data_IF_775981845168
#
_entry.id   IF_775981845168
#
_cell.length_a   1.000
_cell.length_b   1.000
_cell.length_c   1.000
_cell.angle_alpha   90.00
_cell.angle_beta   90.00
_cell.angle_gamma   90.00
#
_symmetry.space_group_name_H-M   'P 1'
#
loop_
_entity.id
_entity.type
_entity.pdbx_description
1 polymer ?
#
# COMPACT_ATOMS: atom_id res chain seq x y z
N UNK A 1 -21.66 45.22 -42.14
CA UNK A 1 -22.22 45.19 -39.89
C UNK A 1 -22.87 45.93 -40.36
N UNK A 2 -24.67 45.49 -40.46
CA UNK A 2 -25.35 45.87 -38.89
C UNK A 2 -25.86 44.61 -38.67
N UNK A 3 -25.38 44.10 -37.37
CA UNK A 3 -25.79 42.57 -36.78
C UNK A 3 -25.77 42.68 -35.54
N UNK A 4 -25.58 43.59 -34.92
CA UNK A 4 -25.25 43.94 -33.44
C UNK A 4 -26.54 44.34 -32.56
N UNK A 5 -27.42 44.90 -33.58
CA UNK A 5 -28.81 45.08 -32.30
C UNK A 5 -29.92 44.59 -32.57
N UNK A 6 -29.78 43.42 -33.62
CA UNK A 6 -30.90 42.39 -33.74
C UNK A 6 -30.48 40.95 -32.45
N UNK A 7 -29.38 40.88 -32.41
CA UNK A 7 -28.96 40.17 -31.75
C UNK A 7 -29.08 39.92 -30.28
N UNK A 8 -28.61 41.61 -29.87
CA UNK A 8 -29.27 41.84 -28.25
C UNK A 8 -30.51 41.88 -28.06
N UNK A 9 -31.52 42.44 -29.05
CA UNK A 9 -33.06 42.25 -28.84
C UNK A 9 -33.20 40.67 -28.44
N UNK A 10 -32.53 39.99 -29.22
CA UNK A 10 -33.00 38.25 -29.42
C UNK A 10 -32.78 37.66 -28.24
N UNK A 11 -31.12 37.92 -27.21
CA UNK A 11 -31.30 37.62 -26.40
C UNK A 11 -31.61 38.13 -24.90
N UNK A 12 -32.22 39.45 -25.37
CA UNK A 12 -33.36 39.76 -23.96
C UNK A 12 -34.29 39.17 -24.14
N UNK A 13 -35.17 39.36 -25.10
CA UNK A 13 -36.59 38.27 -25.20
C UNK A 13 -36.30 36.68 -24.48
N UNK A 14 -35.01 36.33 -25.00
CA UNK A 14 -34.78 34.85 -24.83
C UNK A 14 -34.89 34.91 -22.91
N UNK A 15 -33.79 35.44 -22.40
CA UNK A 15 -33.70 35.42 -20.94
C UNK A 15 -35.31 36.08 -20.60
N UNK A 16 -36.01 37.35 -20.80
CA UNK A 16 -37.18 37.13 -20.28
C UNK A 16 -37.79 36.20 -20.24
N UNK A 17 -38.12 35.61 -21.65
CA UNK A 17 -39.20 34.48 -22.18
C UNK A 17 -38.83 33.80 -20.84
N UNK A 18 -37.30 33.07 -20.32
CA UNK A 18 -36.87 31.79 -19.62
C UNK A 18 -37.13 32.48 -17.93
N UNK A 19 -37.25 33.80 -17.67
CA UNK A 19 -37.73 34.11 -16.27
C UNK A 19 -39.25 33.83 -16.12
N UNK A 20 -40.07 34.15 -17.11
CA UNK A 20 -41.60 34.06 -17.31
C UNK A 20 -41.87 32.46 -17.21
N UNK A 21 -41.04 31.85 -17.98
CA UNK A 21 -41.43 30.13 -18.20
C UNK A 21 -40.76 29.78 -16.48
N UNK A 22 -40.04 30.08 -15.82
CA UNK A 22 -39.32 29.66 -14.60
C UNK A 22 -40.51 29.98 -14.16
N UNK A 23 -41.02 31.17 -13.48
CA UNK A 23 -41.67 31.09 -12.41
C UNK A 23 -43.43 30.88 -13.15
N UNK A 24 -43.94 30.79 -14.05
CA UNK A 24 -45.06 29.70 -14.60
C UNK A 24 -44.84 28.59 -14.10
N UNK A 25 -43.82 27.94 -14.12
CA UNK A 25 -43.44 26.06 -13.95
C UNK A 25 -43.24 26.44 -11.90
N UNK A 26 -42.79 26.93 -11.43
CA UNK A 26 -42.90 27.16 -10.00
C UNK A 26 -44.34 27.43 -9.26
N UNK A 27 -45.20 28.19 -10.55
CA UNK A 27 -46.60 28.51 -9.44
C UNK A 27 -47.74 27.60 -10.14
N UNK A 28 -47.38 26.88 -11.39
CA UNK A 28 -48.04 25.71 -11.58
C UNK A 28 -48.16 24.35 -12.78
N UNK A 29 -47.05 24.37 -12.77
CA UNK A 29 -46.02 23.23 -13.15
C UNK A 29 -45.53 22.17 -12.14
N UNK A 30 -45.16 22.88 -10.56
CA UNK A 30 -45.07 21.40 -10.15
C UNK A 30 -45.57 20.27 -9.84
N UNK A 31 -45.11 19.21 -9.71
CA UNK A 31 -46.08 17.82 -9.51
C UNK A 31 -46.73 17.93 -8.07
N UNK A 32 -47.61 17.36 -8.26
CA UNK A 32 -48.43 16.91 -6.73
C UNK A 32 -48.02 15.52 -6.12
N UNK A 33 -46.69 15.65 -5.56
CA UNK A 33 -45.75 14.54 -5.35
C UNK A 33 -45.29 14.92 -4.19
N UNK A 34 -44.59 14.26 -2.84
CA UNK A 34 -44.26 14.28 -1.92
C UNK A 34 -42.61 13.12 -1.76
N UNK A 35 -41.95 14.49 -1.17
CA UNK A 35 -40.84 13.23 -0.77
C UNK A 35 -40.39 13.78 0.90
N UNK A 36 -40.40 12.94 1.46
CA UNK A 36 -40.50 12.06 2.91
C UNK A 36 -42.13 13.01 3.80
N UNK A 37 -42.66 12.76 3.00
CA UNK A 37 -44.09 13.56 3.59
C UNK A 37 -44.55 14.93 3.47
N UNK A 38 -43.16 15.71 3.01
CA UNK A 38 -42.98 16.95 2.49
C UNK A 38 -44.06 17.62 1.14
N UNK A 39 -45.01 18.24 0.29
CA UNK A 39 -45.25 17.84 -0.52
C UNK A 39 -43.85 19.29 -1.48
N UNK A 40 -43.60 18.48 -2.80
CA UNK A 40 -42.62 19.41 -3.62
C UNK A 40 -43.00 20.68 -3.79
N UNK A 41 -43.99 21.50 -3.97
CA UNK A 41 -44.36 22.76 -3.84
C UNK A 41 -43.62 23.30 -2.58
N UNK A 42 -43.95 22.78 -1.40
CA UNK A 42 -43.37 23.01 -0.47
C UNK A 42 -41.44 23.64 -0.23
N UNK A 43 -41.12 22.39 -1.24
CA UNK A 43 -39.54 22.25 -1.23
C UNK A 43 -38.64 23.36 -2.32
N UNK A 44 -39.38 23.18 -3.66
CA UNK A 44 -39.26 24.10 -4.68
C UNK A 44 -39.98 25.17 -4.88
N UNK A 45 -39.30 26.58 -4.09
CA UNK A 45 -40.35 27.49 -3.94
C UNK A 45 -39.11 28.79 -4.91
N UNK A 46 -37.65 28.67 -5.23
CA UNK A 46 -36.84 29.10 -5.47
C UNK A 46 -36.16 28.91 -6.94
N UNK A 47 -35.67 30.11 -7.78
CA UNK A 47 -34.78 29.37 -9.26
C UNK A 47 -33.87 28.29 -8.91
N UNK A 48 -33.01 28.59 -7.67
CA UNK A 48 -31.96 27.85 -7.46
C UNK A 48 -32.57 26.26 -7.03
N UNK A 49 -33.36 26.36 -6.63
CA UNK A 49 -34.30 24.74 -6.32
C UNK A 49 -34.80 24.42 -7.65
N UNK A 50 -35.22 25.18 -7.98
CA UNK A 50 -35.79 24.67 -9.24
C UNK A 50 -34.33 24.25 -10.46
N UNK A 51 -33.11 24.84 -10.51
CA UNK A 51 -32.06 24.28 -10.82
C UNK A 51 -31.93 22.93 -10.58
N UNK A 52 -31.48 23.09 -8.77
CA UNK A 52 -31.36 21.80 -8.38
C UNK A 52 -32.67 20.40 -8.83
N UNK A 53 -33.81 20.82 -9.05
CA UNK A 53 -34.70 19.66 -9.20
C UNK A 53 -35.06 19.68 -10.25
N UNK A 54 -34.71 20.43 -11.82
CA UNK A 54 -34.70 19.97 -12.75
C UNK A 54 -33.08 19.89 -13.64
N UNK A 55 -31.92 19.94 -12.66
CA UNK A 55 -30.37 19.80 -13.18
C UNK A 55 -30.12 20.36 -14.16
N UNK A 56 -30.67 21.86 -14.66
CA UNK A 56 -30.43 22.53 -15.53
C UNK A 56 -30.24 24.30 -15.31
N UNK A 57 -29.83 24.90 -15.48
CA UNK A 57 -29.25 25.82 -15.16
C UNK A 57 -30.43 27.15 -15.97
N UNK A 58 -31.32 27.43 -14.60
CA UNK A 58 -32.13 28.76 -14.91
C UNK A 58 -31.88 30.30 -15.09
N UNK A 59 -30.76 30.26 -14.75
CA UNK A 59 -30.15 31.48 -14.85
C UNK A 59 -28.87 32.13 -15.57
N UNK A 60 -28.59 30.71 -17.08
CA UNK A 60 -27.86 30.90 -17.81
C UNK A 60 -28.05 32.08 -19.03
N UNK A 61 -27.12 33.24 -18.93
CA UNK A 61 -27.18 33.85 -20.28
C UNK A 61 -27.67 33.42 -21.96
N UNK A 62 -28.26 34.19 -22.80
CA UNK A 62 -28.70 33.65 -23.81
C UNK A 62 -27.55 33.73 -24.78
N UNK A 63 -26.26 34.08 -24.20
CA UNK A 63 -25.48 34.11 -24.85
C UNK A 63 -24.09 33.01 -25.19
N UNK A 64 -24.12 32.04 -23.92
CA UNK A 64 -23.94 30.85 -23.87
C UNK A 64 -24.05 29.32 -24.52
N UNK A 65 -23.21 29.24 -25.91
CA UNK A 65 -23.71 27.69 -26.69
C UNK A 65 -23.31 26.75 -26.07
N UNK A 66 -23.83 25.78 -25.88
CA UNK A 66 -23.72 24.37 -25.15
C UNK A 66 -24.05 23.31 -26.56
N UNK A 67 -23.31 22.22 -26.22
CA UNK A 67 -24.19 21.00 -27.25
C UNK A 67 -25.06 20.23 -26.14
N UNK A 68 -26.35 19.73 -26.80
CA UNK A 68 -26.75 18.70 -26.17
C UNK A 68 -26.56 17.22 -25.42
N UNK A 69 -25.30 17.39 -25.99
CA UNK A 69 -24.60 15.66 -24.96
C UNK A 69 -23.91 16.42 -24.02
N UNK A 70 -22.89 17.40 -24.04
CA UNK A 70 -22.23 18.76 -23.00
C UNK A 70 -23.38 18.81 -22.24
N UNK A 71 -24.78 19.30 -22.25
CA UNK A 71 -25.34 19.76 -21.19
C UNK A 71 -25.97 18.21 -20.56
N UNK A 72 -26.40 17.36 -21.22
CA UNK A 72 -27.08 16.14 -20.65
C UNK A 72 -25.64 15.08 -19.89
N UNK A 73 -24.38 15.93 -19.83
CA UNK A 73 -23.61 15.51 -19.23
C UNK A 73 -23.27 15.93 -18.02
N UNK A 74 -23.39 17.23 -18.35
CA UNK A 74 -23.64 18.44 -16.69
C UNK A 74 -24.95 18.06 -15.93
N UNK A 75 -26.10 17.99 -16.31
CA UNK A 75 -27.07 17.53 -15.64
C UNK A 75 -27.20 15.95 -14.94
N UNK A 76 -26.33 15.25 -15.61
CA UNK A 76 -26.16 14.40 -15.06
C UNK A 76 -25.02 13.73 -13.76
N UNK A 77 -24.04 14.76 -13.95
CA UNK A 77 -22.94 14.92 -12.97
C UNK A 77 -23.50 15.64 -11.68
N UNK A 78 -24.35 16.69 -12.05
CA UNK A 78 -25.04 17.40 -10.90
C UNK A 78 -25.73 16.91 -10.37
N UNK A 79 -26.58 15.60 -10.96
CA UNK A 79 -27.46 14.47 -10.15
C UNK A 79 -26.37 13.74 -8.93
N UNK A 80 -25.62 12.67 -9.97
CA UNK A 80 -24.05 12.40 -9.04
C UNK A 80 -24.03 13.15 -8.18
N UNK A 81 -23.26 13.95 -8.03
CA UNK A 81 -22.57 14.80 -6.72
C UNK A 81 -23.70 15.37 -6.44
N UNK A 82 -24.82 15.38 -5.97
CA UNK A 82 -26.03 15.83 -5.31
C UNK A 82 -26.32 14.71 -4.21
N UNK A 83 -26.04 13.02 -5.06
CA UNK A 83 -26.72 11.96 -4.47
C UNK A 83 -25.46 11.68 -3.72
N UNK A 84 -24.52 11.98 -4.09
CA UNK A 84 -23.32 11.50 -3.45
C UNK A 84 -22.38 12.27 -2.07
N UNK A 85 -22.97 13.69 -2.48
CA UNK A 85 -23.28 14.71 -1.20
C UNK A 85 -23.67 14.82 0.01
N UNK A 86 -25.03 14.61 -0.90
CA UNK A 86 -26.38 14.09 0.26
C UNK A 86 -25.75 13.31 1.40
N UNK A 87 -26.05 13.95 2.42
CA UNK A 87 -26.42 13.13 4.09
C UNK A 87 -27.73 13.09 3.86
N UNK A 88 -28.08 13.25 2.74
CA UNK A 88 -29.64 12.49 2.06
C UNK A 88 -29.66 11.07 2.93
N UNK A 89 -30.88 11.04 3.88
CA UNK A 89 -31.37 10.02 4.58
C UNK A 89 -32.35 8.62 3.35
N UNK A 90 -32.34 9.56 1.81
CA UNK A 90 -32.95 8.32 1.25
C UNK A 90 -32.07 7.82 0.14
N UNK A 91 -30.86 7.79 0.10
CA UNK A 91 -30.36 7.27 -0.65
C UNK A 91 -30.09 5.90 0.45
N UNK A 92 -31.78 4.69 -0.60
CA UNK A 92 -31.32 3.37 0.31
C UNK A 92 -30.24 2.71 0.31
N UNK A 93 -29.49 2.98 1.80
CA UNK A 93 -28.65 1.86 2.99
C UNK A 93 -28.57 0.41 2.85
N UNK A 94 -30.10 0.30 2.32
CA UNK A 94 -30.43 -1.03 1.88
C UNK A 94 -29.21 -1.57 1.01
N UNK A 95 -28.93 -2.41 1.81
CA UNK A 95 -27.71 -3.87 1.58
C UNK A 95 -27.32 -4.06 0.32
N UNK A 96 -28.31 -4.01 -0.72
CA UNK A 96 -28.59 -3.92 -2.15
C UNK A 96 -28.67 -2.92 -3.44
N UNK A 97 -28.88 -1.79 -2.77
CA UNK A 97 -28.76 -0.49 -3.60
C UNK A 97 -27.75 -0.61 -4.61
N UNK A 98 -28.00 -0.25 -5.96
CA UNK A 98 -27.04 -0.01 -7.13
C UNK A 98 -25.64 1.11 -6.92
N UNK A 99 -26.51 2.29 -5.73
CA UNK A 99 -25.30 2.91 -5.40
C UNK A 99 -24.72 2.37 -4.12
N UNK A 100 -24.83 1.59 -3.16
CA UNK A 100 -24.08 1.38 -2.69
C UNK A 100 -23.00 -0.18 -3.17
N UNK A 101 -23.75 -0.68 -4.11
CA UNK A 101 -22.60 -1.55 -4.97
C UNK A 101 -22.23 -1.05 -5.55
N UNK A 102 -22.19 0.41 -6.40
CA UNK A 102 -20.79 1.03 -6.74
C UNK A 102 -20.08 1.96 -6.78
N UNK A 103 -20.23 2.04 -4.92
CA UNK A 103 -19.57 3.08 -4.33
C UNK A 103 -18.55 1.91 -3.43
N UNK A 104 -18.32 0.56 -3.78
CA UNK A 104 -17.51 -0.44 -2.97
C UNK A 104 -16.46 -0.16 -3.81
N UNK A 105 -15.03 -0.58 -3.29
CA UNK A 105 -14.10 -0.81 -4.28
C UNK A 105 -13.86 -1.24 -5.39
N UNK A 106 -13.84 -0.91 -6.75
CA UNK A 106 -13.91 -1.38 -8.12
C UNK A 106 -15.27 -1.00 -8.94
N UNK A 107 -16.26 -0.25 -7.91
CA UNK A 107 -17.32 0.16 -8.56
C UNK A 107 -17.22 1.42 -9.68
N UNK A 108 -17.99 2.23 -9.99
CA UNK A 108 -17.85 3.34 -10.93
C UNK A 108 -18.12 4.11 -10.06
N UNK A 109 -18.68 4.65 -8.99
CA UNK A 109 -18.87 5.70 -7.60
C UNK A 109 -17.79 5.89 -7.01
N UNK A 110 -17.05 4.66 -6.56
CA UNK A 110 -15.81 4.71 -5.75
C UNK A 110 -14.76 5.66 -6.80
N UNK A 111 -14.49 5.24 -8.02
CA UNK A 111 -13.93 5.95 -9.06
C UNK A 111 -14.27 7.35 -9.09
N UNK A 112 -15.57 8.15 -8.83
CA UNK A 112 -15.93 9.11 -9.26
C UNK A 112 -15.49 10.25 -8.55
N UNK A 113 -14.92 10.52 -7.90
CA UNK A 113 -14.42 11.62 -7.37
C UNK A 113 -12.81 11.55 -8.13
N UNK A 114 -12.28 10.83 -8.46
CA UNK A 114 -10.43 10.65 -8.68
C UNK A 114 -10.62 10.59 -10.26
N UNK A 115 -11.57 10.05 -10.91
CA UNK A 115 -11.40 9.39 -12.32
C UNK A 115 -13.07 9.85 -13.29
N UNK A 116 -13.96 9.26 -12.32
CA UNK A 116 -14.99 9.45 -13.38
C UNK A 116 -16.12 10.89 -13.59
N UNK A 117 -16.02 11.90 -12.38
CA UNK A 117 -16.46 13.09 -12.84
C UNK A 117 -16.27 13.88 -13.88
N UNK A 118 -15.21 13.79 -14.03
CA UNK A 118 -14.89 14.51 -15.37
C UNK A 118 -14.69 13.94 -16.36
N UNK A 119 -15.20 14.73 -17.92
CA UNK A 119 -14.66 13.73 -19.14
C UNK A 119 -13.03 13.29 -19.35
N UNK A 120 -12.80 14.75 -18.78
CA UNK A 120 -10.75 14.22 -19.31
C UNK A 120 -10.65 13.50 -18.58
N UNK A 121 -10.65 13.07 -17.28
CA UNK A 121 -9.94 12.35 -16.09
C UNK A 121 -10.54 10.50 -16.99
N UNK A 122 -11.89 10.54 -16.88
CA UNK A 122 -12.53 9.32 -17.54
C UNK A 122 -11.65 8.89 -18.85
N UNK A 123 -11.66 9.69 -19.85
CA UNK A 123 -11.09 9.38 -20.65
C UNK A 123 -9.67 9.18 -21.01
N UNK A 124 -9.05 9.64 -20.23
CA UNK A 124 -7.68 9.06 -19.86
C UNK A 124 -7.56 7.83 -19.53
N UNK A 125 -8.57 7.60 -18.47
CA UNK A 125 -8.70 6.26 -17.63
C UNK A 125 -9.03 5.03 -18.83
N UNK A 126 -9.92 5.40 -19.43
CA UNK A 126 -10.27 4.51 -20.57
C UNK A 126 -9.41 4.40 -21.74
N UNK A 127 -8.60 5.54 -21.89
CA UNK A 127 -7.63 5.51 -22.87
C UNK A 127 -6.13 4.20 -22.73
N UNK A 128 -6.05 4.88 -21.26
CA UNK A 128 -5.17 3.86 -20.30
C UNK A 128 -4.65 2.16 -20.13
N UNK A 129 -6.00 2.04 -20.47
CA UNK A 129 -6.82 0.60 -20.89
C UNK A 129 -6.23 -0.18 -22.09
N UNK A 130 -6.28 0.74 -23.17
CA UNK A 130 -6.57 0.63 -24.61
C UNK A 130 -5.08 0.61 -25.03
N UNK A 131 -4.04 1.79 -24.44
CA UNK A 131 -3.16 2.60 -25.21
C UNK A 131 -2.51 2.77 -24.38
N UNK A 132 -1.95 1.89 -23.36
CA UNK A 132 -0.60 1.96 -21.86
C UNK A 132 0.58 2.75 -22.88
N UNK A 133 0.98 2.08 -23.90
CA UNK A 133 2.39 3.28 -24.20
C UNK A 133 2.66 4.60 -24.53
N UNK A 134 1.32 5.04 -24.62
CA UNK A 134 0.82 6.42 -24.83
C UNK A 134 1.04 6.92 -23.72
N UNK A 135 0.86 6.46 -22.52
CA UNK A 135 1.26 6.83 -20.98
C UNK A 135 2.88 6.01 -20.09
N UNK A 136 3.08 5.36 -20.78
CA UNK A 136 4.68 4.74 -20.32
C UNK A 136 5.69 6.35 -20.62
N UNK A 137 5.83 7.20 -19.56
CA UNK A 137 7.18 7.54 -19.78
C UNK A 137 8.52 6.61 -18.88
N UNK A 138 9.79 6.87 -19.45
CA UNK A 138 10.44 5.90 -18.73
C UNK A 138 11.06 6.18 -17.30
N UNK A 139 10.77 7.43 -16.80
CA UNK A 139 11.59 8.34 -16.18
C UNK A 139 10.51 8.29 -14.42
N UNK A 140 9.46 8.60 -14.55
CA UNK A 140 8.68 8.46 -13.79
C UNK A 140 7.37 7.11 -13.47
N UNK A 141 8.38 6.22 -13.23
CA UNK A 141 8.23 4.65 -13.00
C UNK A 141 7.80 4.14 -11.33
N UNK A 142 6.76 4.40 -10.81
CA UNK A 142 6.28 4.25 -9.63
C UNK A 142 7.19 3.25 -8.44
N UNK A 143 7.41 2.06 -9.38
CA UNK A 143 8.45 0.83 -8.50
C UNK A 143 9.79 0.64 -9.11
N UNK A 144 10.34 2.06 -9.12
CA UNK A 144 11.86 1.92 -8.99
C UNK A 144 12.88 1.58 -8.02
N UNK A 145 13.77 0.27 -7.93
CA UNK A 145 14.36 0.05 -7.09
C UNK A 145 15.51 1.38 -6.90
N UNK A 146 15.57 1.17 -5.37
CA UNK A 146 16.86 2.07 -5.09
C UNK A 146 18.15 1.66 -5.85
N UNK A 147 18.31 0.87 -6.65
CA UNK A 147 19.61 0.74 -7.31
C UNK A 147 19.28 1.88 -8.73
N UNK A 148 18.07 1.31 -9.63
CA UNK A 148 17.55 1.95 -10.34
C UNK A 148 17.89 3.61 -10.35
N UNK A 149 17.03 3.97 -8.88
CA UNK A 149 17.19 5.10 -8.54
C UNK A 149 18.17 6.24 -8.38
N UNK A 150 19.52 4.97 -7.65
CA UNK A 150 20.75 6.01 -7.66
C UNK A 150 21.22 5.98 -9.22
N UNK A 151 20.92 4.75 -9.94
CA UNK A 151 21.63 5.11 -11.38
C UNK A 151 20.92 6.46 -12.19
N UNK A 152 19.72 6.37 -12.21
CA UNK A 152 19.21 8.18 -12.21
C UNK A 152 18.87 9.19 -11.49
N UNK A 153 19.63 9.19 -10.44
CA UNK A 153 20.64 9.53 -10.05
C UNK A 153 21.39 10.51 -10.68
N UNK A 154 22.29 9.51 -10.96
CA UNK A 154 24.18 9.51 -10.79
C UNK A 154 23.76 9.83 -12.49
N UNK A 155 22.81 10.10 -13.31
CA UNK A 155 22.66 9.97 -15.16
C UNK A 155 22.52 11.90 -14.57
N UNK A 156 21.47 12.26 -14.19
CA UNK A 156 20.77 13.11 -13.90
C UNK A 156 21.57 14.76 -13.56
N UNK A 157 22.69 14.01 -12.35
CA UNK A 157 23.29 15.11 -12.07
C UNK A 157 24.67 15.45 -13.09
N UNK A 158 25.22 14.19 -14.14
CA UNK A 158 26.20 15.01 -14.83
C UNK A 158 25.97 15.36 -15.94
N UNK A 159 27.08 15.60 -16.80
CA UNK A 159 27.03 16.34 -18.09
C UNK A 159 26.46 14.75 -18.74
N UNK A 160 25.87 15.16 -19.81
CA UNK A 160 24.98 13.92 -20.67
C UNK A 160 26.48 13.39 -21.74
N UNK A 161 27.08 12.58 -21.29
CA UNK A 161 28.08 12.27 -22.34
C UNK A 161 28.24 10.66 -21.78
N UNK A 162 29.33 9.99 -23.35
CA UNK A 162 28.88 8.97 -23.06
C UNK A 162 29.71 7.80 -21.82
N UNK A 163 30.78 8.48 -21.66
CA UNK A 163 31.49 8.15 -20.18
C UNK A 163 30.68 8.04 -18.81
N UNK A 164 29.82 9.35 -18.77
CA UNK A 164 29.10 9.69 -17.66
C UNK A 164 28.15 8.45 -17.37
N UNK A 165 27.66 7.64 -18.95
CA UNK A 165 26.53 6.86 -18.24
C UNK A 165 26.95 5.28 -18.50
N UNK A 166 28.05 5.26 -19.22
CA UNK A 166 29.09 3.87 -18.65
C UNK A 166 29.02 3.96 -17.82
N UNK A 167 29.88 4.67 -17.05
CA UNK A 167 30.51 4.56 -15.72
C UNK A 167 28.93 4.45 -14.22
N UNK A 168 27.92 5.33 -15.21
CA UNK A 168 26.70 5.11 -13.75
C UNK A 168 25.84 3.60 -14.83
N UNK A 169 26.02 3.21 -15.98
CA UNK A 169 25.16 1.16 -15.45
C UNK A 169 26.16 0.62 -15.34
N UNK A 170 27.42 0.67 -14.86
CA UNK A 170 28.62 -0.06 -14.72
C UNK A 170 28.91 -0.27 -13.19
N UNK A 171 28.26 1.11 -12.87
CA UNK A 171 28.13 1.20 -11.13
C UNK A 171 26.33 0.62 -10.72
N UNK A 172 25.94 0.65 -11.50
CA UNK A 172 24.49 -0.05 -11.17
C UNK A 172 24.74 -1.88 -11.60
N UNK A 173 25.48 -2.07 -12.56
CA UNK A 173 25.39 -3.94 -13.02
C UNK A 173 26.50 -4.38 -11.62
N UNK A 174 27.62 -3.01 -11.21
CA UNK A 174 28.33 -3.86 -10.51
C UNK A 174 27.39 -3.77 -8.62
N UNK A 175 26.50 -2.73 -8.27
CA UNK A 175 25.51 -2.58 -7.31
C UNK A 175 24.71 -4.39 -7.32
N UNK A 176 24.32 -4.74 -8.77
CA UNK A 176 23.04 -5.71 -8.59
C UNK A 176 23.76 -6.81 -9.03
N UNK A 177 24.90 -7.37 -9.25
CA UNK A 177 25.11 -8.41 -8.74
C UNK A 177 25.76 -9.04 -7.83
N UNK A 178 25.84 -8.65 -6.71
CA UNK A 178 25.26 -8.77 -5.32
C UNK A 178 24.28 -9.13 -4.63
N UNK A 179 23.28 -8.62 -4.94
CA UNK A 179 21.61 -8.82 -4.99
C UNK A 179 21.15 -10.32 -5.76
N UNK A 180 21.97 -9.99 -6.94
CA UNK A 180 21.65 -11.12 -7.89
C UNK A 180 21.59 -12.99 -7.00
N UNK A 181 22.71 -12.93 -6.34
CA UNK A 181 23.63 -14.01 -5.98
C UNK A 181 23.05 -14.21 -4.81
N UNK A 182 21.94 -13.86 -4.29
CA UNK A 182 21.44 -14.09 -2.67
C UNK A 182 20.85 -15.17 -2.20
N UNK A 183 21.54 -16.11 -1.26
CA UNK A 183 20.88 -16.58 -0.54
C UNK A 183 19.97 -16.50 0.67
N UNK A 184 18.92 -16.97 0.30
CA UNK A 184 18.12 -17.33 1.34
C UNK A 184 17.73 -17.81 2.63
N UNK A 185 18.45 -17.74 4.04
CA UNK A 185 18.35 -17.73 4.89
C UNK A 185 17.58 -18.22 5.94
N UNK A 186 16.13 -17.08 6.03
CA UNK A 186 15.21 -17.36 6.92
C UNK A 186 13.91 -16.91 6.02
N UNK A 187 13.02 -17.36 6.51
CA UNK A 187 11.48 -16.90 6.32
C UNK A 187 10.76 -16.66 7.26
N UNK A 188 9.88 -15.66 7.50
CA UNK A 188 8.72 -15.33 8.96
C UNK A 188 7.36 -14.79 7.49
N UNK A 189 6.43 -16.02 8.31
CA UNK A 189 4.94 -15.31 7.79
C UNK A 189 4.29 -14.96 8.09
N UNK A 190 3.31 -13.50 8.52
CA UNK A 190 2.31 -12.73 9.34
C UNK A 190 1.07 -13.44 9.25
N UNK A 191 0.73 -13.59 9.61
CA UNK A 191 -1.05 -13.58 9.45
C UNK A 191 -1.48 -14.85 10.45
N UNK A 192 -2.82 -15.30 10.60
CA UNK A 192 -3.31 -16.82 10.74
C UNK A 192 -3.12 -17.96 9.99
N UNK A 193 -3.00 -18.83 10.19
CA UNK A 193 -2.55 -20.12 9.41
C UNK A 193 -3.69 -21.07 9.61
N UNK A 194 -4.60 -20.88 10.18
CA UNK A 194 -6.06 -21.63 10.43
C UNK A 194 -6.49 -22.21 9.04
N UNK A 195 -6.45 -20.88 8.07
CA UNK A 195 -6.67 -21.25 6.53
C UNK A 195 -5.81 -21.64 5.29
N UNK A 196 -6.19 -22.52 4.88
CA UNK A 196 -5.27 -22.55 3.42
C UNK A 196 -5.29 -21.50 2.58
N UNK A 197 -5.37 -20.28 3.02
CA UNK A 197 -5.79 -19.11 2.16
C UNK A 197 -5.19 -17.91 2.60
N UNK A 198 -4.11 -18.41 3.74
CA UNK A 198 -3.28 -17.46 4.83
C UNK A 198 -2.87 -16.04 3.73
N UNK A 199 -3.49 -14.87 3.80
CA UNK A 199 -3.53 -13.37 2.96
C UNK A 199 -2.16 -12.50 3.24
N UNK A 200 -1.68 -13.71 4.21
CA UNK A 200 -0.04 -12.55 5.30
C UNK A 200 0.87 -12.48 3.65
N UNK A 201 1.74 -11.37 4.84
CA UNK A 201 2.82 -11.25 3.97
C UNK A 201 4.04 -12.21 4.59
N UNK A 202 5.17 -12.77 3.41
CA UNK A 202 6.15 -13.59 4.24
C UNK A 202 7.56 -12.54 3.83
N UNK A 203 8.10 -12.41 4.96
CA UNK A 203 8.98 -11.77 5.00
C UNK A 203 10.55 -12.80 4.88
N UNK A 204 11.50 -12.65 3.87
CA UNK A 204 12.42 -13.21 3.72
C UNK A 204 14.16 -12.68 4.15
N UNK A 205 14.66 -13.19 4.29
CA UNK A 205 16.14 -12.85 4.90
C UNK A 205 17.50 -13.35 3.93
N UNK A 206 17.98 -12.72 3.15
CA UNK A 206 19.03 -13.34 1.82
C UNK A 206 20.30 -12.73 2.38
N UNK A 207 21.44 -13.50 2.31
CA UNK A 207 22.61 -13.06 2.71
C UNK A 207 23.72 -13.24 1.36
N UNK A 208 24.54 -12.62 1.47
CA UNK A 208 25.27 -12.43 0.16
C UNK A 208 25.95 -13.69 0.46
N UNK A 209 26.92 -14.05 -0.88
CA UNK A 209 28.00 -15.16 -0.89
C UNK A 209 29.08 -14.72 0.15
N UNK A 210 29.74 -13.64 -0.40
CA UNK A 210 30.84 -12.62 0.13
C UNK A 210 30.92 -12.51 1.43
N UNK A 211 32.26 -12.67 2.07
CA UNK A 211 32.42 -12.18 3.26
C UNK A 211 33.39 -10.89 3.50
N UNK A 212 32.99 -9.77 4.47
CA UNK A 212 31.97 -9.88 5.26
C UNK A 212 30.20 -10.05 4.54
N UNK A 213 29.60 -10.73 5.51
CA UNK A 213 28.15 -10.99 5.36
C UNK A 213 27.25 -10.10 4.78
N UNK A 214 26.76 -9.58 3.73
CA UNK A 214 25.92 -8.63 3.84
C UNK A 214 24.16 -8.95 4.17
N UNK A 215 23.34 -8.47 4.99
CA UNK A 215 21.88 -9.43 5.09
C UNK A 215 21.07 -7.99 4.17
N UNK A 216 20.06 -8.82 3.60
CA UNK A 216 18.79 -8.25 2.87
C UNK A 216 17.70 -8.98 3.14
N UNK A 217 16.79 -7.81 3.10
CA UNK A 217 15.42 -8.43 3.46
C UNK A 217 14.45 -8.08 2.19
N UNK A 218 13.62 -8.69 1.92
CA UNK A 218 12.83 -8.57 0.82
C UNK A 218 11.78 -9.04 1.11
N UNK A 219 9.89 -8.91 1.15
CA UNK A 219 8.65 -9.28 1.00
C UNK A 219 8.25 -9.87 0.02
N UNK A 220 7.21 -11.12 0.32
CA UNK A 220 6.06 -11.65 -0.74
C UNK A 220 4.75 -11.05 -0.05
N UNK A 221 3.76 -10.68 -0.96
CA UNK A 221 2.47 -10.73 -0.31
C UNK A 221 1.88 -11.41 -1.16
N UNK A 222 0.82 -12.83 0.01
CA UNK A 222 0.36 -13.64 -0.73
C UNK A 222 -0.86 -13.40 -1.03
N UNK A 223 -1.30 -12.27 -0.92
CA UNK A 223 -2.29 -11.93 -1.40
C UNK A 223 -3.09 -11.84 -3.02
N UNK A 224 -1.77 -11.40 -3.40
CA UNK A 224 -1.54 -11.12 -4.72
C UNK A 224 -1.16 -12.10 -5.96
N UNK A 225 -2.28 -13.02 -6.68
CA UNK A 225 -1.83 -14.13 -6.98
C UNK A 225 -3.13 -14.23 -8.33
N UNK A 226 -1.98 -15.31 -9.10
CA UNK A 226 -2.89 -15.02 -10.37
C UNK A 226 -4.23 -16.55 -11.01
N UNK A 227 -4.73 -17.07 -9.75
CA UNK A 227 -5.81 -17.70 -9.76
C UNK A 227 -5.85 -18.14 -8.21
N UNK A 228 -7.57 -18.34 -7.91
CA UNK A 228 -7.93 -19.16 -6.93
C UNK A 228 -7.90 -20.25 -6.74
N UNK A 229 -7.52 -20.99 -8.04
CA UNK A 229 -7.20 -22.78 -8.03
C UNK A 229 -6.15 -23.23 -7.82
N UNK A 230 -5.23 -22.89 -8.21
CA UNK A 230 -3.85 -22.73 -8.38
C UNK A 230 -3.14 -21.47 -7.84
N UNK A 231 -3.12 -21.28 -6.66
CA UNK A 231 -2.27 -19.69 -6.16
C UNK A 231 -1.01 -19.74 -5.91
N UNK A 232 -0.62 -19.08 -7.22
CA UNK A 232 0.93 -18.96 -7.54
C UNK A 232 0.89 -17.40 -7.21
N UNK A 233 2.12 -16.68 -6.35
CA UNK A 233 2.25 -15.55 -6.31
C UNK A 233 2.94 -14.90 -7.67
N UNK A 234 2.61 -14.02 -8.01
CA UNK A 234 2.45 -13.04 -9.25
C UNK A 234 4.19 -12.18 -9.43
N UNK A 235 4.37 -11.52 -10.27
CA UNK A 235 5.91 -11.04 -10.03
C UNK A 235 5.58 -9.57 -9.51
N UNK A 236 3.84 -9.70 -9.55
CA UNK A 236 4.03 -8.28 -8.57
C UNK A 236 3.52 -8.21 -7.42
N UNK A 237 3.86 -9.93 -6.67
CA UNK A 237 4.08 -9.68 -5.13
C UNK A 237 5.05 -9.66 -4.60
N UNK A 238 6.31 -9.62 -5.21
CA UNK A 238 7.34 -9.29 -4.31
C UNK A 238 7.77 -7.69 -4.54
N UNK A 239 8.48 -7.96 -3.45
CA UNK A 239 9.58 -6.59 -3.33
C UNK A 239 10.73 -6.74 -3.62
N UNK A 240 11.37 -5.59 -4.16
CA UNK A 240 12.74 -5.44 -3.76
C UNK A 240 13.50 -6.02 -2.81
N UNK A 241 14.81 -6.44 -3.11
CA UNK A 241 16.01 -6.78 -2.23
C UNK A 241 16.02 -5.36 -1.22
N UNK A 242 15.87 -4.90 -0.15
CA UNK A 242 16.57 -3.95 0.85
C UNK A 242 17.63 -4.47 1.80
N UNK A 243 18.56 -3.47 1.90
CA UNK A 243 20.07 -3.62 2.59
C UNK A 243 19.61 -3.41 4.38
N UNK A 244 19.34 -4.72 5.08
CA UNK A 244 19.69 -4.07 6.69
C UNK A 244 20.79 -3.73 6.85
N UNK A 245 20.30 -2.25 7.27
CA UNK A 245 21.34 -1.25 8.06
C UNK A 245 21.79 -1.70 9.64
N UNK A 246 21.14 -2.57 10.53
CA UNK A 246 21.67 -2.89 11.39
C UNK A 246 22.61 -3.71 11.55
N UNK A 247 23.67 -3.66 12.72
CA UNK A 247 24.91 -3.60 12.57
C UNK A 247 25.20 -4.98 13.16
N UNK A 248 25.11 -6.07 12.10
CA UNK A 248 24.92 -7.43 12.12
C UNK A 248 26.42 -8.39 12.13
N UNK A 249 27.02 -8.54 13.86
CA UNK A 249 27.97 -8.78 13.76
C UNK A 249 27.98 -10.37 14.13
N UNK A 250 29.01 -10.64 13.24
CA UNK A 250 29.14 -12.99 13.36
C UNK A 250 28.00 -13.60 13.46
N UNK A 251 26.86 -13.62 13.35
CA UNK A 251 25.74 -14.58 13.85
C UNK A 251 26.21 -15.98 13.58
N UNK A 252 25.53 -16.57 14.98
CA UNK A 252 25.95 -17.76 15.00
C UNK A 252 25.49 -18.56 13.40
N UNK A 253 25.75 -19.76 13.05
CA UNK A 253 25.47 -20.24 12.20
C UNK A 253 24.99 -19.78 10.82
N UNK A 254 25.34 -18.37 10.87
CA UNK A 254 24.57 -17.11 9.62
C UNK A 254 23.32 -16.90 10.00
N UNK A 255 22.60 -17.18 11.23
CA UNK A 255 21.05 -17.63 11.56
C UNK A 255 20.68 -16.04 11.73
N UNK A 256 20.16 -15.19 10.59
CA UNK A 256 19.14 -13.82 10.88
C UNK A 256 17.70 -14.55 11.46
N UNK A 257 17.22 -14.20 11.83
CA UNK A 257 15.63 -13.91 11.53
C UNK A 257 14.52 -12.94 11.53
N UNK A 258 13.40 -13.26 11.05
CA UNK A 258 12.65 -12.09 11.55
C UNK A 258 11.22 -12.59 12.13
N UNK A 259 10.66 -11.55 12.61
CA UNK A 259 9.33 -11.68 13.45
C UNK A 259 8.69 -10.51 13.53
N UNK A 260 7.52 -10.07 13.33
CA UNK A 260 6.35 -9.53 13.45
C UNK A 260 5.85 -9.61 14.98
N UNK A 261 5.61 -8.14 15.36
CA UNK A 261 4.53 -7.90 16.75
C UNK A 261 4.80 -6.67 16.92
N UNK A 262 3.36 -5.92 17.18
CA UNK A 262 2.60 -5.09 18.03
C UNK A 262 2.70 -4.04 16.31
N UNK A 263 1.83 -4.40 14.86
CA UNK A 263 2.30 -4.07 13.52
C UNK A 263 3.42 -3.71 13.21
N UNK A 264 4.71 -3.66 13.96
CA UNK A 264 6.23 -3.97 13.54
C UNK A 264 7.04 -4.82 13.03
N UNK A 265 7.83 -4.79 12.43
CA UNK A 265 8.84 -5.52 11.85
C UNK A 265 10.40 -5.62 12.58
N UNK A 266 10.47 -6.79 13.04
CA UNK A 266 11.88 -6.68 13.60
C UNK A 266 12.61 -8.11 13.23
N UNK A 267 14.12 -7.80 13.19
CA UNK A 267 14.88 -8.86 13.58
C UNK A 267 15.67 -9.19 14.50
N UNK A 268 16.13 -10.42 14.54
CA UNK A 268 16.76 -10.94 15.45
C UNK A 268 17.92 -11.69 15.19
N UNK A 269 19.43 -11.87 15.64
CA UNK A 269 20.43 -13.37 15.51
C UNK A 269 21.09 -13.06 17.15
N UNK A 270 21.94 -14.56 16.54
CA UNK A 270 22.89 -14.87 18.48
C UNK A 270 24.12 -14.44 17.97
N UNK A 271 24.42 -13.84 18.46
CA UNK A 271 26.40 -13.53 18.56
C UNK A 271 26.87 -14.09 19.71
N UNK A 272 27.96 -14.35 19.40
CA UNK A 272 29.11 -14.77 20.32
C UNK A 272 30.11 -13.83 20.87
N UNK A 273 30.51 -13.53 21.73
CA UNK A 273 31.24 -12.44 22.55
C UNK A 273 32.60 -13.68 23.34
N UNK A 274 33.53 -13.30 23.29
CA UNK A 274 34.57 -13.95 24.04
C UNK A 274 34.72 -13.27 25.54
N UNK A 275 34.64 -13.52 26.15
CA UNK A 275 34.79 -12.95 27.48
C UNK A 275 36.24 -12.88 28.32
N UNK A 276 37.02 -14.06 27.45
CA UNK A 276 38.12 -13.98 27.99
C UNK A 276 38.69 -15.89 28.12
N UNK A 277 40.16 -15.75 28.00
CA UNK A 277 40.27 -17.08 28.03
C UNK A 277 41.35 -17.68 29.87
N UNK A 278 40.34 -18.92 30.20
CA UNK A 278 40.74 -19.05 31.67
C UNK A 278 42.02 -20.06 31.31
N UNK A 279 42.53 -20.49 32.14
CA UNK A 279 43.73 -21.32 32.32
C UNK A 279 43.59 -22.48 32.87
N UNK A 280 42.85 -23.74 32.53
CA UNK A 280 42.89 -24.80 33.62
C UNK A 280 44.01 -25.83 33.46
N UNK A 281 44.41 -26.22 34.46
CA UNK A 281 45.30 -27.58 33.96
C UNK A 281 45.87 -27.73 32.40
N UNK A 282 46.66 -26.51 32.21
CA UNK A 282 47.53 -26.72 30.94
C UNK A 282 46.91 -26.28 29.74
N UNK A 283 45.37 -26.41 29.92
CA UNK A 283 44.66 -26.10 28.82
C UNK A 283 43.79 -24.48 28.91
N UNK A 284 43.99 -23.85 27.79
CA UNK A 284 43.09 -22.65 27.56
C UNK A 284 41.90 -22.90 27.15
N UNK A 285 40.79 -22.86 28.17
CA UNK A 285 39.51 -23.01 27.82
C UNK A 285 39.21 -21.47 27.45
N UNK A 286 38.44 -20.77 26.55
CA UNK A 286 37.83 -19.71 26.29
C UNK A 286 36.61 -19.73 26.75
N UNK A 287 36.32 -18.71 27.51
CA UNK A 287 35.42 -18.23 27.94
C UNK A 287 34.40 -17.52 26.98
N UNK A 288 33.01 -17.69 26.80
CA UNK A 288 31.89 -17.15 25.86
C UNK A 288 31.04 -16.63 26.30
N UNK A 289 30.33 -15.40 26.12
CA UNK A 289 28.87 -15.38 26.36
C UNK A 289 28.11 -14.68 24.75
N UNK A 290 27.53 -16.11 24.93
CA UNK A 290 25.97 -15.62 23.96
C UNK A 290 25.39 -14.70 24.39
N UNK A 291 24.91 -13.64 23.30
CA UNK A 291 23.74 -12.64 22.95
C UNK A 291 23.15 -12.61 22.21
N UNK A 292 21.95 -12.89 22.43
CA UNK A 292 20.07 -11.88 21.48
C UNK A 292 20.28 -10.65 21.42
N UNK A 293 20.82 -10.06 19.80
CA UNK A 293 20.44 -8.48 19.19
C UNK A 293 19.17 -8.65 18.93
N UNK A 294 18.55 -7.65 19.00
CA UNK A 294 16.89 -7.63 18.61
C UNK A 294 16.65 -6.12 18.02
N UNK A 295 16.57 -6.03 17.02
CA UNK A 295 16.27 -4.84 16.49
C UNK A 295 14.91 -4.57 15.86
N UNK A 296 14.63 -3.20 15.77
CA UNK A 296 12.98 -3.16 15.13
C UNK A 296 13.07 -2.28 13.29
N UNK A 297 12.87 -2.15 12.23
CA UNK A 297 12.38 -1.13 11.61
C UNK A 297 11.37 -0.19 11.73
N UNK A 298 11.64 1.04 11.85
CA UNK A 298 10.86 2.06 11.65
C UNK A 298 9.77 2.38 10.42
N UNK A 299 8.78 3.82 10.87
CA UNK A 299 8.45 3.91 9.64
C UNK A 299 9.21 4.33 8.65
N UNK A 300 10.42 5.03 9.05
CA UNK A 300 10.80 5.75 7.66
C UNK A 300 12.19 4.59 6.83
N UNK A 301 11.73 3.29 7.68
CA UNK A 301 12.49 1.78 6.76
C UNK A 301 14.25 1.54 7.39
N UNK A 302 14.38 2.35 9.12
CA UNK A 302 15.75 2.65 9.15
C UNK A 302 15.71 1.31 10.29
N UNK A 303 16.54 0.63 10.75
CA UNK A 303 16.80 -0.22 11.67
C UNK A 303 17.55 0.47 13.03
N UNK A 304 16.98 0.01 13.56
CA UNK A 304 17.14 0.59 15.70
C UNK A 304 17.31 -0.39 16.20
N UNK A 305 18.06 -0.26 17.48
CA UNK A 305 18.67 -1.14 18.36
C UNK A 305 17.21 -1.35 19.16
N UNK A 306 16.80 -1.91 19.80
CA UNK A 306 15.62 -2.82 20.27
C UNK A 306 16.31 -3.30 21.96
N UNK A 307 16.88 -4.29 21.42
CA UNK A 307 17.39 -4.75 23.16
C UNK A 307 18.27 -5.85 22.64
N UNK A 308 19.18 -6.33 23.75
CA UNK A 308 20.63 -6.95 23.60
C UNK A 308 20.22 -7.68 24.94
N UNK A 309 20.05 -9.08 24.40
CA UNK A 309 19.81 -9.75 26.15
C UNK A 309 21.40 -10.92 26.19
N UNK A 310 22.11 -11.31 27.29
CA UNK A 310 22.49 -12.34 27.23
C UNK A 310 22.12 -13.50 27.46
N UNK A 311 22.65 -14.79 26.92
CA UNK A 311 21.83 -15.81 26.88
C UNK A 311 22.63 -16.94 27.55
N UNK A 312 22.11 -18.46 27.93
CA UNK A 312 23.23 -19.13 28.48
C UNK A 312 23.65 -19.88 27.24
N UNK A 313 24.78 -20.49 27.49
CA UNK A 313 25.65 -21.17 26.62
C UNK A 313 25.01 -22.44 25.32
N UNK A 314 24.01 -22.62 25.84
CA UNK A 314 23.27 -24.16 25.28
C UNK A 314 22.10 -23.88 24.00
N UNK A 315 22.09 -22.30 23.81
CA UNK A 315 20.87 -22.28 22.73
C UNK A 315 21.68 -21.96 21.50
N UNK A 316 20.90 -22.56 20.70
CA UNK A 316 21.31 -22.44 18.91
C UNK A 316 20.71 -22.00 18.13
N UNK A 317 19.02 -21.53 18.42
CA UNK A 317 18.43 -20.71 18.07
C UNK A 317 17.49 -19.87 18.12
N UNK A 318 17.67 -18.65 17.46
CA UNK A 318 17.52 -17.18 17.87
C UNK A 318 15.51 -17.10 17.88
N UNK A 319 14.97 -17.92 17.26
CA UNK A 319 13.71 -17.29 17.32
C UNK A 319 12.92 -18.34 17.84
N UNK A 320 13.36 -19.53 18.81
CA UNK A 320 12.31 -19.53 19.65
C UNK A 320 12.80 -18.67 21.09
N UNK A 321 13.61 -18.00 21.41
CA UNK A 321 13.78 -16.72 22.45
C UNK A 321 12.69 -15.93 21.90
N UNK A 322 12.97 -15.14 20.70
CA UNK A 322 11.98 -13.74 20.96
C UNK A 322 10.63 -14.42 20.94
N UNK A 323 10.24 -15.64 20.50
CA UNK A 323 8.90 -16.11 20.81
C UNK A 323 8.37 -16.20 22.19
N UNK A 324 9.68 -17.31 22.60
CA UNK A 324 9.83 -17.26 24.22
C UNK A 324 9.29 -15.57 25.24
N UNK A 325 9.96 -14.84 24.86
CA UNK A 325 9.96 -13.70 25.43
C UNK A 325 8.35 -13.11 25.12
N UNK A 326 7.64 -13.88 24.37
CA UNK A 326 5.96 -12.66 24.25
C UNK A 326 4.98 -13.82 24.87
N UNK A 327 5.20 -15.02 25.18
CA UNK A 327 4.24 -15.89 25.99
C UNK A 327 3.83 -14.97 27.17
N UNK A 328 2.55 -14.54 27.70
CA UNK A 328 2.69 -13.89 29.20
C UNK A 328 2.17 -14.93 30.37
N UNK A 329 3.95 -15.59 31.03
CA UNK A 329 4.73 -15.92 31.61
C UNK A 329 5.83 -15.76 31.82
N UNK A 330 6.42 -15.64 33.07
CA UNK A 330 7.48 -14.04 32.74
C UNK A 330 8.85 -15.33 32.82
N UNK A 331 10.01 -14.49 33.14
CA UNK A 331 11.50 -14.81 32.64
C UNK A 331 11.73 -15.71 34.34
N UNK A 332 10.76 -15.73 35.40
CA UNK A 332 10.89 -16.33 36.72
C UNK A 332 10.73 -18.15 36.05
N UNK A 333 10.38 -18.33 35.29
CA UNK A 333 9.71 -19.63 35.41
C UNK A 333 11.26 -20.94 34.71
N UNK A 334 12.19 -20.00 34.33
CA UNK A 334 13.61 -20.54 33.81
C UNK A 334 14.23 -20.71 34.87
N UNK A 335 14.39 -20.22 35.93
CA UNK A 335 14.78 -20.17 37.13
C UNK A 335 15.02 -21.11 38.18
N UNK A 336 13.87 -21.83 38.47
CA UNK A 336 13.45 -22.77 39.83
C UNK A 336 13.47 -24.03 39.10
N UNK A 337 13.87 -25.10 38.88
CA UNK A 337 14.31 -26.16 39.54
C UNK A 337 15.67 -26.73 38.59
N UNK A 338 15.95 -27.59 40.05
CA UNK A 338 17.77 -28.30 40.03
C UNK A 338 17.17 -29.87 39.38
N UNK A 339 18.06 -30.27 37.68
CA UNK A 339 18.55 -31.72 36.89
C UNK A 339 17.94 -32.57 37.71
N UNK A 340 17.50 -34.23 37.68
CA UNK A 340 17.77 -34.50 35.59
C UNK A 340 16.73 -35.58 35.42
N UNK A 341 16.89 -36.20 34.67
CA UNK A 341 17.38 -36.46 32.98
C UNK A 341 16.54 -36.70 32.09
N UNK A 342 17.07 -36.51 30.85
CA UNK A 342 16.52 -37.06 29.72
C UNK A 342 15.28 -38.01 28.88
N UNK A 343 14.56 -37.36 27.63
CA UNK A 343 14.67 -38.97 26.90
C UNK A 343 14.47 -37.89 24.97
N UNK A 344 15.09 -38.72 24.28
CA UNK A 344 15.93 -38.84 23.49
C UNK A 344 14.92 -38.46 21.78
N UNK A 345 14.95 -37.16 21.07
CA UNK A 345 14.47 -37.26 19.77
C UNK A 345 13.81 -36.66 19.23
N UNK A 346 14.62 -35.55 18.14
CA UNK A 346 14.09 -35.38 16.58
C UNK A 346 15.35 -34.27 16.71
N UNK A 347 15.70 -34.93 15.43
CA UNK A 347 16.34 -33.93 14.18
C UNK A 347 15.88 -33.88 13.01
N UNK A 348 15.70 -32.05 13.18
CA UNK A 348 15.09 -31.77 11.85
C UNK A 348 16.55 -31.00 10.81
N UNK A 349 15.91 -30.63 9.79
CA UNK A 349 17.20 -30.57 9.29
C UNK A 349 16.73 -28.72 8.85
N UNK A 350 18.30 -28.07 8.61
CA UNK A 350 18.21 -26.87 8.44
C UNK A 350 17.36 -26.11 7.19
N UNK A 351 16.47 -25.24 7.55
CA UNK A 351 15.46 -24.09 7.05
C UNK A 351 14.19 -24.18 7.53
N UNK A 352 14.16 -23.68 9.03
CA UNK A 352 13.21 -23.47 8.91
C UNK A 352 12.07 -22.28 8.69
N UNK A 353 11.22 -22.07 8.16
CA UNK A 353 10.24 -21.07 8.11
C UNK A 353 9.07 -21.71 8.93
N UNK A 354 9.17 -20.29 10.02
CA UNK A 354 8.57 -20.58 11.20
C UNK A 354 7.44 -19.62 11.54
N UNK A 355 5.96 -19.88 12.24
CA UNK A 355 4.88 -19.80 11.85
C UNK A 355 4.79 -19.38 12.75
N UNK A 356 4.42 -17.80 13.07
CA UNK A 356 3.54 -17.01 13.99
C UNK A 356 2.45 -17.52 14.26
N UNK A 357 2.07 -17.58 15.52
CA UNK A 357 0.83 -17.36 16.33
C UNK A 357 0.82 -16.25 16.93
N UNK A 358 -0.45 -15.52 16.50
CA UNK A 358 -0.97 -14.18 17.49
C UNK A 358 -0.88 -14.66 18.89
#
# INVERSE_FOLDING_TARGET
MPTEGWTEGLMQYLEESRDAHCSAYLAWCIPDEEIDGVPLSDIIKTQDDLYSYLLLDTRISAIVDTTWVAETMTSLQQFINQSLSADNNEVDEAINSTLVEQSRSGGFLYDWTDYNQSYDTWSGKERLQYYPSTYIYPTPRSNQTVLFTAMDQTISQGDLNFENVERAVTQYINDFIPVSTLTTVSGYQTGDNSTKSSQGKVYFIGQTQDQPYRYYLRRCDLAIRNSEAEPMPTAGSWSEWIAISAPIESPINNSVASFFYGERLYICWLSKETDGSTMSEGQTEATYTNWLSIYYRDSGGQWSSFRKLPLPSNIQNPTNIAAASNAQKPLSSLLKQRMPPMVNGLNLPMSTIILGRL
#
